data_IF_979706854623
#
_entry.id   IF_979706854623
#
_cell.length_a   1.000
_cell.length_b   1.000
_cell.length_c   1.000
_cell.angle_alpha   90.00
_cell.angle_beta   90.00
_cell.angle_gamma   90.00
#
_symmetry.space_group_name_H-M   'P 1'
#
loop_
_entity.id
_entity.type
_entity.pdbx_description
1 polymer ?
#
# COMPACT_ATOMS: atom_id res chain seq x y z
N UNK A 1 11.79 -16.64 12.85
CA UNK A 1 13.23 -15.91 12.74
C UNK A 1 13.39 -14.80 11.42
N UNK A 2 13.57 -13.39 11.16
CA UNK A 2 13.54 -12.55 10.24
C UNK A 2 15.00 -12.03 10.25
N UNK A 3 15.38 -11.10 9.16
CA UNK A 3 16.83 -10.38 9.68
C UNK A 3 16.55 -9.38 8.26
N UNK A 4 16.36 -8.19 9.27
CA UNK A 4 16.27 -6.87 8.64
C UNK A 4 18.15 -6.34 8.08
N UNK A 5 17.62 -6.17 6.77
CA UNK A 5 19.31 -5.97 5.78
C UNK A 5 19.06 -4.69 5.24
N UNK A 6 19.66 -3.31 6.65
CA UNK A 6 19.57 -2.43 6.15
C UNK A 6 21.41 -1.53 5.25
N UNK A 7 21.76 -0.56 4.76
CA UNK A 7 22.64 -0.64 4.23
C UNK A 7 24.02 -1.17 4.38
N UNK A 8 25.01 -1.63 3.04
CA UNK A 8 26.42 -2.13 3.30
C UNK A 8 26.17 -3.53 4.08
N UNK A 9 25.17 -4.45 3.53
CA UNK A 9 25.26 -5.56 4.33
C UNK A 9 25.26 -5.62 5.87
N UNK A 10 24.74 -4.66 6.60
CA UNK A 10 24.41 -4.52 7.91
C UNK A 10 22.75 -4.67 8.14
N UNK A 11 22.94 -5.18 9.44
CA UNK A 11 21.38 -5.55 10.14
C UNK A 11 20.97 -5.92 11.50
N UNK A 12 19.59 -6.52 11.75
CA UNK A 12 19.68 -6.73 12.54
C UNK A 12 18.21 -8.20 12.35
N UNK A 13 18.76 -8.79 13.06
CA UNK A 13 17.90 -10.49 13.08
C UNK A 13 17.90 -10.58 14.40
N UNK A 14 15.87 -10.42 14.27
CA UNK A 14 15.15 -11.07 15.42
C UNK A 14 15.04 -12.35 15.56
N UNK A 15 15.31 -13.01 16.72
CA UNK A 15 15.16 -14.13 17.06
C UNK A 15 14.42 -14.38 18.58
N UNK A 16 13.41 -15.53 18.91
CA UNK A 16 12.68 -15.69 20.05
C UNK A 16 13.95 -16.29 21.08
N UNK A 17 15.03 -17.24 20.46
CA UNK A 17 15.71 -18.46 21.53
C UNK A 17 17.24 -18.55 20.99
N UNK A 18 17.94 -17.42 22.08
CA UNK A 18 19.42 -17.38 21.99
C UNK A 18 19.97 -17.99 20.96
N UNK A 19 19.62 -19.76 20.89
CA UNK A 19 20.35 -20.31 20.34
C UNK A 19 19.30 -20.91 18.72
N UNK A 20 18.93 -20.45 18.25
CA UNK A 20 17.84 -20.55 17.42
C UNK A 20 18.87 -20.05 16.30
N UNK A 21 19.78 -19.12 16.09
CA UNK A 21 20.40 -18.63 14.99
C UNK A 21 21.48 -19.05 14.54
N UNK A 22 22.04 -20.35 15.49
CA UNK A 22 23.00 -21.66 14.96
C UNK A 22 22.62 -22.41 14.26
N UNK A 23 21.23 -23.00 13.90
CA UNK A 23 20.71 -23.59 13.23
C UNK A 23 20.68 -23.35 11.72
N UNK A 24 21.49 -22.07 10.94
CA UNK A 24 20.85 -21.22 9.73
C UNK A 24 22.00 -21.42 9.37
N UNK A 25 22.79 -21.96 8.02
CA UNK A 25 23.94 -22.06 7.45
C UNK A 25 23.89 -20.36 6.48
N UNK A 26 23.71 -19.30 7.34
CA UNK A 26 24.15 -17.80 6.50
C UNK A 26 25.53 -17.45 6.55
N UNK A 27 26.19 -16.74 5.35
CA UNK A 27 27.30 -16.23 5.64
C UNK A 27 27.04 -14.99 6.34
N UNK A 28 27.31 -14.76 7.67
CA UNK A 28 27.04 -12.99 8.25
C UNK A 28 28.17 -13.55 9.49
N UNK A 29 28.78 -12.19 9.99
CA UNK A 29 29.19 -12.12 11.98
C UNK A 29 28.52 -11.40 12.25
N UNK A 30 27.76 -11.72 13.62
CA UNK A 30 27.34 -11.28 14.41
C UNK A 30 28.29 -10.21 15.76
N UNK A 31 28.45 -8.85 15.72
CA UNK A 31 28.87 -8.13 16.16
C UNK A 31 28.81 -8.21 17.58
N UNK A 32 27.31 -7.76 17.91
CA UNK A 32 26.35 -7.83 19.66
C UNK A 32 24.99 -8.20 19.23
N UNK A 33 24.61 -8.58 20.68
CA UNK A 33 23.35 -8.55 20.88
C UNK A 33 22.67 -7.88 22.10
N UNK A 34 21.03 -7.82 22.31
CA UNK A 34 20.95 -7.37 23.16
C UNK A 34 19.75 -8.12 23.01
N UNK A 35 18.71 -8.04 24.16
CA UNK A 35 17.53 -8.73 24.61
C UNK A 35 16.34 -8.13 24.74
N UNK A 36 15.16 -7.68 23.73
CA UNK A 36 14.28 -6.22 24.47
C UNK A 36 13.08 -7.37 24.02
N UNK A 37 12.00 -7.31 25.16
CA UNK A 37 11.11 -7.54 25.30
C UNK A 37 10.90 -9.43 25.11
N UNK A 38 11.67 -9.93 25.40
CA UNK A 38 11.89 -11.67 25.19
C UNK A 38 12.24 -11.97 23.95
N UNK A 39 12.69 -10.56 22.88
CA UNK A 39 13.42 -10.73 21.51
C UNK A 39 14.99 -10.92 21.66
N UNK A 40 15.66 -11.59 21.39
CA UNK A 40 16.94 -11.59 20.85
C UNK A 40 17.38 -10.93 19.91
N UNK A 41 17.96 -9.41 19.85
CA UNK A 41 18.11 -8.33 18.44
C UNK A 41 19.88 -8.92 18.33
N UNK A 42 20.04 -9.54 17.40
CA UNK A 42 21.51 -9.15 17.14
C UNK A 42 21.93 -8.91 15.94
N UNK A 43 22.89 -7.28 16.45
CA UNK A 43 23.86 -6.88 15.06
C UNK A 43 24.78 -7.82 14.03
N UNK A 44 24.13 -7.88 13.16
CA UNK A 44 24.91 -8.57 11.94
C UNK A 44 25.63 -7.55 11.06
N UNK A 45 26.70 -8.47 10.32
CA UNK A 45 27.63 -7.33 9.42
C UNK A 45 27.82 -8.49 8.60
N UNK A 46 28.45 -8.17 7.47
CA UNK A 46 29.23 -8.73 6.18
C UNK A 46 27.94 -10.11 5.73
N UNK A 47 26.58 -9.43 5.88
CA UNK A 47 25.81 -10.40 5.47
C UNK A 47 26.46 -10.78 3.74
N UNK A 48 26.33 -11.76 3.46
CA UNK A 48 26.90 -12.12 1.84
C UNK A 48 25.87 -12.96 1.41
N UNK A 49 25.00 -11.73 0.77
CA UNK A 49 23.87 -12.43 -0.04
C UNK A 49 24.03 -12.35 -1.45
N UNK A 50 23.85 -12.86 -2.58
CA UNK A 50 23.15 -12.96 -3.98
C UNK A 50 22.07 -12.37 -4.02
N UNK A 51 21.79 -10.86 -4.19
CA UNK A 51 20.35 -10.23 -3.52
C UNK A 51 20.35 -9.91 -5.26
N UNK A 52 19.19 -11.02 -5.80
CA UNK A 52 18.52 -10.77 -6.50
C UNK A 52 17.17 -10.36 -6.39
N UNK A 53 17.77 -8.71 -6.95
CA UNK A 53 16.96 -7.30 -7.04
C UNK A 53 16.19 -7.99 -8.58
N UNK A 54 14.78 -8.17 -8.02
CA UNK A 54 14.21 -8.46 -9.25
C UNK A 54 13.49 -6.87 -9.40
N UNK A 55 14.71 -5.73 -10.06
CA UNK A 55 14.23 -4.95 -10.25
C UNK A 55 13.38 -4.69 -11.16
N UNK A 56 12.53 -4.90 -11.76
CA UNK A 56 11.37 -4.67 -12.87
C UNK A 56 9.51 -4.50 -12.31
N UNK A 57 9.58 -3.31 -11.31
CA UNK A 57 8.24 -3.08 -11.52
C UNK A 57 7.65 -2.34 -12.65
N UNK A 58 8.16 -2.17 -13.67
CA UNK A 58 7.17 -2.02 -14.74
C UNK A 58 6.03 -2.72 -14.75
N UNK A 59 5.10 -1.72 -14.26
CA UNK A 59 3.67 -2.12 -14.43
C UNK A 59 2.84 -2.76 -15.70
N UNK A 60 3.01 -4.11 -15.39
CA UNK A 60 2.78 -5.14 -16.43
C UNK A 60 1.44 -4.78 -16.20
N UNK A 61 0.58 -5.03 -17.60
CA UNK A 61 -0.63 -4.90 -18.17
C UNK A 61 -1.60 -5.89 -16.72
N UNK A 62 -1.95 -4.87 -16.18
CA UNK A 62 -2.90 -4.84 -15.09
C UNK A 62 -4.10 -6.65 -15.99
N UNK A 63 -4.11 -7.71 -15.14
CA UNK A 63 -4.58 -8.54 -15.73
C UNK A 63 -6.15 -8.78 -14.69
N UNK A 64 -6.99 -7.82 -14.99
CA UNK A 64 -8.26 -7.44 -14.06
C UNK A 64 -9.03 -8.16 -14.55
N UNK A 65 -9.65 -8.79 -14.07
CA UNK A 65 -11.21 -9.70 -14.07
C UNK A 65 -12.08 -9.22 -12.77
N UNK A 66 -13.24 -9.62 -13.63
CA UNK A 66 -14.57 -9.01 -12.65
C UNK A 66 -14.64 -9.95 -11.78
N UNK A 67 -15.53 -9.87 -10.70
CA UNK A 67 -15.84 -10.86 -10.06
C UNK A 67 -17.00 -12.15 -10.66
N UNK A 68 -16.87 -12.08 -11.93
CA UNK A 68 -17.51 -13.65 -12.67
C UNK A 68 -16.30 -14.19 -13.81
N UNK A 69 -15.02 -13.16 -13.33
CA UNK A 69 -13.67 -14.19 -13.72
C UNK A 69 -13.64 -13.55 -15.01
N UNK A 70 -14.29 -12.77 -15.87
CA UNK A 70 -14.50 -12.47 -17.04
C UNK A 70 -13.32 -11.61 -17.65
N UNK A 71 -12.61 -11.29 -18.10
CA UNK A 71 -11.58 -10.40 -18.31
C UNK A 71 -12.12 -8.71 -18.66
N UNK A 72 -11.38 -7.93 -17.87
CA UNK A 72 -11.64 -6.42 -18.55
C UNK A 72 -10.70 -5.98 -19.50
N UNK A 73 -11.05 -5.92 -20.84
CA UNK A 73 -10.60 -5.65 -21.91
C UNK A 73 -10.38 -3.90 -22.06
N UNK A 74 -9.12 -3.71 -22.17
CA UNK A 74 -8.55 -2.27 -22.17
C UNK A 74 -7.36 -2.05 -23.60
N UNK A 75 -7.62 -0.59 -23.62
CA UNK A 75 -6.63 -0.48 -24.77
C UNK A 75 -5.43 0.27 -24.34
N UNK A 76 -5.76 1.36 -23.42
CA UNK A 76 -4.83 1.98 -22.85
C UNK A 76 -5.25 2.61 -21.10
N UNK A 77 -4.85 2.82 -20.48
CA UNK A 77 -4.93 3.41 -19.03
C UNK A 77 -3.93 4.43 -18.63
N UNK A 78 -4.48 5.36 -17.83
CA UNK A 78 -3.70 6.71 -17.33
C UNK A 78 -3.80 6.25 -15.59
N UNK A 79 -3.01 6.52 -15.14
CA UNK A 79 -2.90 7.03 -13.47
C UNK A 79 -3.63 8.40 -13.38
N UNK A 80 -4.06 8.41 -12.30
CA UNK A 80 -4.83 9.59 -11.41
C UNK A 80 -3.42 10.23 -10.92
N UNK A 81 -2.97 11.22 -10.98
CA UNK A 81 -2.37 11.87 -9.75
C UNK A 81 -2.90 11.73 -8.68
N UNK A 82 -1.75 11.58 -8.21
CA UNK A 82 -1.86 11.18 -6.20
C UNK A 82 -2.60 12.16 -6.18
N UNK A 83 -3.15 11.93 -4.76
CA UNK A 83 -3.99 12.55 -4.41
C UNK A 83 -3.75 14.35 -4.16
N UNK A 84 -4.35 15.08 -3.89
CA UNK A 84 -4.44 16.28 -4.11
C UNK A 84 -4.53 17.29 -5.43
N UNK A 85 -5.00 17.07 -6.42
CA UNK A 85 -5.27 17.33 -7.41
C UNK A 85 -6.05 18.27 -8.03
N UNK A 86 -6.95 18.51 -6.65
CA UNK A 86 -8.17 18.93 -6.06
C UNK A 86 -7.32 20.38 -5.94
N UNK A 87 -6.35 20.50 -5.10
CA UNK A 87 -5.25 21.58 -4.49
C UNK A 87 -4.69 22.18 -5.55
N UNK A 88 -4.41 21.20 -6.45
CA UNK A 88 -3.84 21.96 -7.92
C UNK A 88 -4.25 22.94 -8.73
N UNK A 89 -5.47 22.68 -8.63
CA UNK A 89 -6.76 23.40 -8.96
C UNK A 89 -7.08 24.57 -7.98
N UNK A 90 -7.27 24.44 -6.73
CA UNK A 90 -7.24 25.58 -6.03
C UNK A 90 -6.03 26.70 -5.97
N UNK A 91 -5.01 26.16 -6.37
CA UNK A 91 -3.58 26.76 -6.25
C UNK A 91 -3.65 27.63 -7.74
N UNK A 92 -4.13 27.21 -8.69
CA UNK A 92 -4.90 27.58 -9.85
C UNK A 92 -6.25 28.71 -10.22
N UNK A 93 -6.49 28.58 -8.91
CA UNK A 93 -8.04 29.35 -9.00
C UNK A 93 -8.05 30.78 -8.66
N UNK A 94 -6.60 31.40 -8.18
CA UNK A 94 -6.51 32.48 -8.09
C UNK A 94 -6.76 33.57 -9.30
N UNK A 95 -7.02 32.91 -10.52
CA UNK A 95 -7.23 33.93 -12.06
C UNK A 95 -8.83 33.96 -12.09
N UNK A 96 -9.43 34.46 -11.33
CA UNK A 96 -11.25 34.38 -11.36
C UNK A 96 -11.84 34.40 -12.87
N UNK A 97 -11.83 33.55 -13.62
CA UNK A 97 -12.79 33.95 -14.70
C UNK A 97 -12.89 32.34 -15.65
N UNK A 98 -11.98 32.33 -15.82
CA UNK A 98 -11.55 30.40 -16.62
C UNK A 98 -12.39 29.35 -15.88
N UNK A 99 -12.29 29.16 -14.76
CA UNK A 99 -12.60 28.37 -13.41
C UNK A 99 -14.29 27.94 -13.37
N UNK A 100 -15.00 29.10 -14.01
CA UNK A 100 -16.71 28.76 -13.79
C UNK A 100 -16.37 27.82 -14.85
N UNK A 101 -15.61 27.07 -15.72
CA UNK A 101 -15.93 26.10 -16.82
C UNK A 101 -15.29 24.73 -15.97
N UNK A 102 -14.65 24.99 -15.24
CA UNK A 102 -13.89 23.89 -14.62
C UNK A 102 -14.68 23.45 -13.24
N UNK A 103 -15.29 24.71 -12.46
CA UNK A 103 -16.16 23.56 -11.19
C UNK A 103 -16.82 22.57 -11.88
N UNK A 104 -17.46 22.23 -12.93
CA UNK A 104 -17.82 21.04 -13.32
C UNK A 104 -16.91 20.14 -13.41
N UNK A 105 -15.52 19.80 -13.49
CA UNK A 105 -15.02 18.90 -14.41
C UNK A 105 -15.43 17.62 -13.49
N UNK A 106 -16.19 16.66 -15.01
CA UNK A 106 -16.45 15.27 -14.61
C UNK A 106 -15.12 14.26 -14.78
N UNK A 107 -14.97 13.43 -14.77
CA UNK A 107 -14.07 12.62 -14.97
C UNK A 107 -14.72 11.78 -15.89
N UNK A 108 -13.82 11.81 -17.34
CA UNK A 108 -14.13 11.29 -18.58
C UNK A 108 -13.47 10.25 -18.97
N UNK A 109 -13.26 9.19 -19.05
CA UNK A 109 -12.35 7.74 -19.84
C UNK A 109 -12.94 7.62 -20.56
N UNK A 110 -11.62 7.74 -21.53
CA UNK A 110 -11.77 7.51 -23.07
C UNK A 110 -12.06 5.85 -23.24
N UNK A 111 -12.82 6.07 -24.47
CA UNK A 111 -13.38 4.24 -24.71
C UNK A 111 -11.90 3.51 -24.99
N UNK A 112 -12.42 2.01 -23.74
CA UNK A 112 -11.38 1.47 -23.48
C UNK A 112 -10.08 1.58 -23.19
N UNK A 113 -10.24 2.48 -22.08
CA UNK A 113 -9.61 3.68 -21.33
C UNK A 113 -10.00 3.13 -20.28
N UNK A 114 -8.81 2.78 -18.95
CA UNK A 114 -8.78 2.98 -17.51
C UNK A 114 -8.23 4.31 -16.83
N UNK A 115 -8.98 5.07 -15.47
CA UNK A 115 -7.93 5.90 -14.85
C UNK A 115 -8.04 4.73 -13.60
N UNK A 116 -6.61 4.88 -13.46
CA UNK A 116 -5.98 3.95 -12.39
C UNK A 116 -5.52 4.88 -10.72
N UNK A 117 -6.36 4.31 -10.24
CA UNK A 117 -6.24 5.29 -8.52
C UNK A 117 -5.39 4.32 -7.82
N UNK A 118 -4.65 4.19 -6.59
CA UNK A 118 -3.94 3.71 -5.80
C UNK A 118 -4.81 2.16 -5.49
N UNK A 119 -6.35 2.17 -4.80
CA UNK A 119 -7.18 1.49 -4.43
C UNK A 119 -8.44 1.18 -5.77
N UNK A 120 -8.35 1.90 -6.92
CA UNK A 120 -9.52 1.61 -7.64
C UNK A 120 -9.16 2.02 -8.75
N UNK A 121 -9.99 1.68 -9.80
CA UNK A 121 -10.10 2.48 -11.04
C UNK A 121 -11.28 3.30 -11.42
N UNK A 122 -11.68 3.84 -12.69
CA UNK A 122 -12.90 4.20 -13.42
C UNK A 122 -12.88 3.67 -15.00
N UNK A 123 -13.71 3.51 -14.89
CA UNK A 123 -13.95 2.74 -16.58
C UNK A 123 -15.01 3.04 -16.75
N UNK A 124 -16.02 3.06 -18.40
CA UNK A 124 -16.70 3.33 -18.75
C UNK A 124 -17.97 2.09 -18.81
N UNK A 125 -19.02 2.13 -18.25
CA UNK A 125 -19.57 1.06 -18.07
C UNK A 125 -19.97 0.06 -19.78
N UNK A 126 -19.81 0.53 -20.36
CA UNK A 126 -20.05 0.09 -21.98
C UNK A 126 -18.65 -0.81 -21.82
N UNK A 127 -17.53 -0.72 -21.52
CA UNK A 127 -16.06 -1.71 -21.78
C UNK A 127 -15.87 -2.33 -20.82
N UNK A 128 -16.72 -2.50 -19.96
CA UNK A 128 -16.52 -3.71 -18.99
C UNK A 128 -17.48 -5.27 -19.50
N UNK A 129 -17.33 -6.40 -19.09
CA UNK A 129 -17.75 -7.39 -19.65
C UNK A 129 -19.29 -7.78 -19.64
N UNK A 130 -20.10 -8.18 -20.15
CA UNK A 130 -21.64 -8.04 -20.50
C UNK A 130 -22.05 -8.26 -19.10
N UNK A 131 -21.34 -9.70 -18.19
CA UNK A 131 -22.35 -10.09 -17.40
C UNK A 131 -22.43 -8.84 -15.83
N UNK A 132 -21.55 -7.75 -16.42
CA UNK A 132 -21.06 -6.65 -15.45
C UNK A 132 -21.75 -5.33 -15.73
N UNK A 133 -22.43 -5.26 -17.03
CA UNK A 133 -23.13 -4.13 -17.70
C UNK A 133 -24.41 -3.61 -17.15
N UNK A 134 -25.11 -4.84 -17.00
CA UNK A 134 -26.76 -4.41 -16.30
C UNK A 134 -27.14 -4.36 -15.01
N UNK A 135 -26.08 -4.31 -14.65
CA UNK A 135 -26.20 -4.39 -12.98
C UNK A 135 -26.96 -2.88 -12.56
N UNK A 136 -28.47 -3.14 -12.27
CA UNK A 136 -29.04 -1.79 -11.56
C UNK A 136 -29.31 -2.06 -9.90
N UNK A 137 -28.54 -2.98 -9.56
CA UNK A 137 -28.66 -4.56 -8.77
C UNK A 137 -27.44 -4.43 -7.28
N UNK A 138 -26.25 -3.57 -7.39
CA UNK A 138 -24.81 -3.29 -6.37
C UNK A 138 -25.00 -2.77 -5.59
N UNK A 139 -25.10 -2.53 -4.61
CA UNK A 139 -25.12 -1.54 -3.74
C UNK A 139 -23.79 -0.77 -3.60
N UNK A 140 -22.82 -1.65 -4.06
CA UNK A 140 -20.84 -0.86 -4.21
C UNK A 140 -20.92 -0.04 -5.17
N UNK A 141 -21.35 0.52 -6.12
CA UNK A 141 -21.47 1.24 -7.56
C UNK A 141 -21.27 2.47 -6.76
N UNK A 142 -20.48 3.58 -6.47
CA UNK A 142 -20.98 5.10 -6.13
C UNK A 142 -21.03 5.67 -7.95
N UNK A 143 -22.47 5.42 -7.96
CA UNK A 143 -22.62 6.04 -9.41
C UNK A 143 -23.00 7.71 -8.77
N UNK A 144 -21.93 8.60 -9.05
CA UNK A 144 -21.65 9.96 -9.04
C UNK A 144 -21.70 10.55 -10.49
N UNK A 145 -22.68 11.54 -10.59
CA UNK A 145 -22.04 12.45 -12.15
C UNK A 145 -23.13 12.26 -13.25
N UNK A 146 -24.69 12.36 -13.12
CA UNK A 146 -25.62 12.84 -13.57
C UNK A 146 -25.12 12.20 -15.31
N UNK A 147 -24.82 11.40 -15.79
CA UNK A 147 -24.55 10.82 -16.60
C UNK A 147 -23.86 9.68 -16.74
N UNK A 148 -24.35 8.53 -16.93
CA UNK A 148 -24.74 6.64 -16.56
C UNK A 148 -23.68 6.14 -17.64
N UNK A 149 -21.87 7.05 -17.39
CA UNK A 149 -21.56 6.37 -18.62
C UNK A 149 -19.93 5.61 -17.73
N UNK A 150 -19.55 6.73 -16.52
CA UNK A 150 -18.28 5.95 -16.10
C UNK A 150 -18.98 5.44 -14.84
N UNK A 151 -17.95 4.25 -14.29
CA UNK A 151 -18.24 3.72 -12.63
C UNK A 151 -16.83 3.63 -12.00
N UNK A 152 -16.67 3.50 -11.01
CA UNK A 152 -15.55 3.58 -9.93
C UNK A 152 -15.67 1.88 -9.34
N UNK A 153 -14.62 1.16 -9.48
CA UNK A 153 -14.44 0.09 -8.99
C UNK A 153 -13.25 -0.05 -7.94
N UNK A 154 -13.85 -0.73 -7.12
CA UNK A 154 -12.20 -0.74 -6.04
C UNK A 154 -11.76 -1.69 -6.55
N UNK A 155 -10.21 -2.33 -6.37
CA UNK A 155 -9.71 -3.40 -6.22
C UNK A 155 -9.83 -4.49 -5.65
N UNK A 156 -10.55 -4.34 -4.65
CA UNK A 156 -11.01 -5.59 -3.85
C UNK A 156 -12.51 -6.33 -4.22
N UNK A 157 -12.99 -5.76 -5.17
CA UNK A 157 -13.92 -6.11 -6.43
C UNK A 157 -14.14 -6.90 -7.29
N UNK A 158 -12.39 -6.76 -7.32
CA UNK A 158 -11.93 -7.47 -9.21
C UNK A 158 -10.63 -8.83 -8.35
N UNK A 159 -10.65 -9.86 -9.35
CA UNK A 159 -10.50 -10.65 -9.19
C UNK A 159 -8.82 -10.60 -9.74
N UNK A 160 -7.95 -11.31 -9.03
CA UNK A 160 -6.55 -11.49 -9.63
C UNK A 160 -5.62 -10.79 -9.29
N UNK A 161 -5.98 -9.76 -8.19
CA UNK A 161 -5.54 -8.44 -7.11
C UNK A 161 -4.74 -8.74 -6.42
N UNK A 162 -3.11 -8.69 -6.63
CA UNK A 162 -2.45 -8.41 -5.34
C UNK A 162 -2.76 -7.34 -4.04
N UNK A 163 -3.56 -7.36 -3.61
CA UNK A 163 -3.56 -6.16 -2.27
C UNK A 163 -2.25 -6.21 -1.54
N UNK A 164 -1.63 -7.02 -1.29
CA UNK A 164 -0.50 -6.87 -0.19
C UNK A 164 0.30 -5.96 -1.25
N UNK A 165 0.83 -6.14 -2.40
CA UNK A 165 1.38 -5.32 -3.36
C UNK A 165 0.76 -3.63 -3.25
N UNK A 166 -0.42 -3.92 -3.51
CA UNK A 166 -1.17 -2.81 -3.71
C UNK A 166 -0.87 -1.89 -2.45
N UNK A 167 -1.01 -2.41 -1.52
CA UNK A 167 -0.81 -1.56 0.32
C UNK A 167 0.87 -1.23 0.02
N UNK A 168 1.84 -2.01 -0.43
CA UNK A 168 2.69 -1.60 -0.23
C UNK A 168 3.64 -0.95 -1.03
N UNK A 169 2.89 -1.02 -2.28
CA UNK A 169 3.74 0.86 -3.41
C UNK A 169 2.73 1.44 -3.34
N UNK A 170 1.06 1.80 -2.67
CA UNK A 170 0.94 3.15 -1.74
C UNK A 170 1.53 3.54 -0.56
N UNK A 171 1.72 2.59 0.40
CA UNK A 171 2.53 3.35 0.94
C UNK A 171 3.61 3.35 0.84
N UNK A 172 4.47 2.90 0.11
CA UNK A 172 5.85 3.34 -0.15
C UNK A 172 6.29 4.47 -1.20
N UNK A 173 4.67 4.81 -1.61
CA UNK A 173 4.89 6.37 -2.68
C UNK A 173 4.26 7.03 -1.63
N UNK A 174 3.38 7.07 -0.56
CA UNK A 174 2.52 8.39 0.21
C UNK A 174 3.41 8.24 1.35
N UNK A 175 4.75 7.70 1.82
CA UNK A 175 5.73 8.01 2.28
C UNK A 175 7.29 8.57 2.02
N UNK A 176 7.13 8.84 0.54
CA UNK A 176 7.94 9.69 -0.50
C UNK A 176 8.14 11.28 0.06
N UNK A 177 6.74 11.70 0.32
CA UNK A 177 6.34 12.81 0.96
C UNK A 177 5.66 12.98 2.40
N UNK A 178 5.76 12.17 3.01
CA UNK A 178 4.64 12.25 4.04
C UNK A 178 5.72 11.38 4.88
N UNK A 179 6.10 11.59 6.22
CA UNK A 179 6.28 10.56 7.10
C UNK A 179 5.13 9.85 8.23
N UNK A 180 3.87 10.45 8.42
CA UNK A 180 3.13 9.67 9.28
C UNK A 180 1.40 9.37 8.61
N UNK A 181 1.26 8.28 8.57
CA UNK A 181 -0.09 8.13 7.84
C UNK A 181 -1.09 7.76 9.35
N UNK A 182 -1.85 9.16 8.90
CA UNK A 182 -3.11 8.41 9.56
C UNK A 182 -4.43 7.93 9.07
N UNK A 183 -4.97 6.44 10.19
CA UNK A 183 -6.32 6.25 10.29
C UNK A 183 -6.83 5.61 11.01
N UNK A 184 -8.47 5.37 10.56
CA UNK A 184 -9.24 4.65 11.85
C UNK A 184 -9.27 3.33 11.02
N UNK A 185 -9.52 2.45 12.41
CA UNK A 185 -9.68 0.92 12.33
C UNK A 185 -10.64 1.18 13.41
N UNK A 186 -11.57 -0.19 13.68
CA UNK A 186 -12.92 -0.50 14.55
C UNK A 186 -12.73 1.01 15.89
N UNK A 187 -12.87 1.83 15.18
CA UNK A 187 -13.15 3.15 16.02
C UNK A 187 -12.10 3.90 17.03
N UNK A 188 -11.05 3.10 16.29
CA UNK A 188 -9.54 3.55 16.67
C UNK A 188 -9.25 4.69 16.00
N UNK A 189 -8.60 5.61 16.58
CA UNK A 189 -7.26 6.17 15.54
C UNK A 189 -5.84 5.92 15.45
N UNK A 190 -5.30 5.70 15.01
CA UNK A 190 -3.70 5.11 14.47
C UNK A 190 -3.09 5.93 13.67
N UNK A 191 -1.67 6.19 14.71
CA UNK A 191 -1.22 6.85 13.53
C UNK A 191 0.30 5.80 13.10
N UNK A 192 0.76 6.06 11.89
CA UNK A 192 1.43 4.77 11.42
C UNK A 192 2.67 6.09 11.50
N UNK A 193 4.15 5.95 11.57
CA UNK A 193 5.05 6.44 11.51
C UNK A 193 5.95 5.77 10.60
N UNK A 194 6.72 6.52 9.55
CA UNK A 194 7.46 5.61 8.61
C UNK A 194 8.60 5.49 9.50
N UNK A 195 10.01 4.88 9.27
CA UNK A 195 11.13 4.93 9.89
C UNK A 195 11.51 4.83 8.37
N UNK A 196 12.20 3.54 8.13
CA UNK A 196 13.09 3.61 6.31
C UNK A 196 12.60 2.42 5.95
N UNK A 197 13.02 2.06 4.72
CA UNK A 197 12.61 1.08 3.61
C UNK A 197 14.04 0.50 3.83
N UNK A 198 14.00 -1.21 3.59
CA UNK A 198 15.19 -1.52 4.16
C UNK A 198 14.50 -3.33 3.29
N UNK A 199 15.77 -4.14 3.08
CA UNK A 199 15.58 -5.54 2.16
C UNK A 199 14.99 -6.43 3.85
N UNK A 200 14.56 -7.32 3.20
CA UNK A 200 13.76 -7.99 4.20
C UNK A 200 14.27 -9.75 3.73
N UNK A 201 14.46 -10.14 5.19
CA UNK A 201 14.58 -11.78 4.88
C UNK A 201 13.82 -12.70 5.48
N UNK A 202 12.76 -13.46 5.33
CA UNK A 202 12.40 -14.32 5.99
C UNK A 202 13.11 -15.96 5.95
N UNK A 203 13.86 -16.09 7.06
CA UNK A 203 14.81 -17.24 7.00
C UNK A 203 14.14 -18.37 6.78
N UNK A 204 13.31 -18.89 7.24
CA UNK A 204 12.48 -20.39 7.20
C UNK A 204 11.72 -20.32 5.87
N UNK A 205 11.80 -19.32 4.99
CA UNK A 205 10.45 -19.20 3.90
C UNK A 205 12.06 -18.90 2.71
N UNK A 206 13.02 -18.50 2.71
CA UNK A 206 14.05 -17.80 2.53
C UNK A 206 14.19 -16.86 1.10
N UNK A 207 12.98 -16.44 1.89
CA UNK A 207 12.46 -15.66 0.90
C UNK A 207 12.93 -14.01 1.27
N UNK A 208 13.12 -13.35 0.00
CA UNK A 208 13.75 -12.06 -0.23
C UNK A 208 12.83 -10.78 -0.44
N UNK A 209 12.62 -10.12 0.16
CA UNK A 209 11.46 -8.93 -0.36
C UNK A 209 11.65 -7.52 0.46
N UNK A 210 11.44 -6.42 -0.47
CA UNK A 210 11.59 -4.99 0.10
C UNK A 210 10.55 -4.79 1.22
N UNK A 211 10.65 -4.19 2.19
CA UNK A 211 9.83 -3.58 3.20
C UNK A 211 10.18 -2.60 3.74
N UNK A 212 9.29 -1.66 4.67
CA UNK A 212 9.29 -0.54 5.49
C UNK A 212 9.32 -1.33 6.62
N UNK A 213 9.84 -0.74 7.16
CA UNK A 213 9.69 -0.71 8.91
C UNK A 213 9.21 0.50 9.00
N UNK A 214 8.10 0.37 9.94
CA UNK A 214 7.16 1.82 10.54
C UNK A 214 6.19 1.35 11.75
N UNK A 215 6.14 2.24 12.81
CA UNK A 215 5.59 2.22 13.91
C UNK A 215 4.28 2.74 13.79
N UNK A 216 3.46 1.77 14.93
CA UNK A 216 1.95 1.98 14.77
C UNK A 216 1.96 2.61 16.37
N UNK A 217 0.96 2.94 16.35
CA UNK A 217 0.57 3.96 17.98
C UNK A 217 -1.30 4.64 17.80
N UNK A 218 -1.74 3.95 18.75
CA UNK A 218 -3.38 4.73 18.83
C UNK A 218 -2.88 5.49 19.49
N UNK A 219 -3.35 7.01 18.84
CA UNK A 219 -3.78 8.30 19.49
C UNK A 219 -5.26 8.90 19.43
N UNK A 220 -6.04 8.33 20.42
CA UNK A 220 -7.53 8.98 20.26
C UNK A 220 -7.06 10.54 20.63
N UNK A 221 -6.69 11.33 20.71
CA UNK A 221 -6.61 12.54 19.92
C UNK A 221 -6.15 13.90 18.74
N UNK A 222 -5.77 12.96 18.04
CA UNK A 222 -5.52 12.73 16.62
C UNK A 222 -7.02 13.25 16.08
N UNK A 223 -6.96 14.73 15.29
CA UNK A 223 -8.04 15.03 14.60
C UNK A 223 -7.83 14.18 13.09
N UNK A 224 -9.08 13.52 12.67
CA UNK A 224 -8.89 12.47 11.64
C UNK A 224 -10.25 13.04 10.86
N UNK A 225 -9.75 13.40 9.78
CA UNK A 225 -11.13 13.90 9.02
C UNK A 225 -11.45 12.81 8.00
N UNK A 226 -12.82 12.50 7.75
CA UNK A 226 -13.03 11.15 6.98
C UNK A 226 -12.93 11.58 5.50
N UNK A 227 -12.40 12.63 5.40
CA UNK A 227 -12.44 12.42 3.23
C UNK A 227 -11.33 11.22 3.20
N UNK A 228 -10.94 10.95 3.84
CA UNK A 228 -9.78 9.81 3.19
C UNK A 228 -10.84 8.30 2.93
N UNK A 229 -11.67 8.28 3.45
CA UNK A 229 -12.92 7.23 2.70
C UNK A 229 -12.99 7.55 1.21
N UNK A 230 -13.12 8.33 0.60
CA UNK A 230 -12.97 8.54 -1.00
C UNK A 230 -11.79 8.07 -1.53
N UNK A 231 -10.86 7.72 -0.63
CA UNK A 231 -9.17 6.81 -1.30
C UNK A 231 -8.97 5.70 -1.11
N UNK A 232 -9.47 5.31 -0.10
CA UNK A 232 -8.96 4.00 0.41
C UNK A 232 -10.40 3.81 1.40
N UNK A 233 -10.47 2.19 0.94
CA UNK A 233 -12.10 1.83 1.57
C UNK A 233 -11.55 1.61 2.76
N UNK A 234 -12.89 0.60 3.90
CA UNK A 234 -12.47 0.03 4.87
C UNK A 234 -11.85 -1.81 4.69
N UNK A 235 -12.05 -1.74 3.93
CA UNK A 235 -11.36 -3.51 3.18
C UNK A 235 -9.78 -3.12 3.31
N UNK A 236 -9.57 -1.81 2.51
CA UNK A 236 -8.08 -1.57 2.55
C UNK A 236 -7.31 -0.96 3.89
N UNK A 237 -8.20 -0.45 4.51
CA UNK A 237 -7.65 0.18 6.08
C UNK A 237 -7.42 -1.00 6.99
N UNK A 238 -8.25 -1.82 6.79
CA UNK A 238 -8.51 -2.90 7.60
C UNK A 238 -6.89 -4.11 7.07
N UNK A 239 -6.62 -4.47 6.04
CA UNK A 239 -5.98 -5.25 5.09
C UNK A 239 -4.47 -4.59 5.71
N UNK A 240 -4.23 -3.06 5.64
CA UNK A 240 -3.51 -2.19 5.67
C UNK A 240 -3.38 -3.00 7.73
N UNK A 241 -3.55 -2.23 8.19
CA UNK A 241 -3.35 -3.00 9.80
C UNK A 241 -3.29 -4.67 10.06
N UNK A 242 -3.66 -5.42 9.74
CA UNK A 242 -3.54 -6.48 9.69
C UNK A 242 -2.20 -7.05 9.13
N UNK A 243 -1.47 -6.81 7.73
CA UNK A 243 -0.47 -7.00 7.18
C UNK A 243 0.99 -6.81 8.00
N UNK A 244 0.50 -6.05 8.79
CA UNK A 244 1.92 -5.25 9.66
C UNK A 244 2.30 -6.83 10.83
N UNK A 245 3.65 -7.22 10.03
CA UNK A 245 3.85 -7.90 10.63
C UNK A 245 4.84 -7.42 12.07
N UNK A 246 4.39 -7.48 13.32
CA UNK A 246 4.37 -6.71 14.23
C UNK A 246 6.14 -7.28 14.98
N UNK A 247 6.87 -6.67 15.70
CA UNK A 247 7.90 -7.19 16.60
C UNK A 247 6.87 -6.53 17.85
N UNK A 248 7.33 -7.31 19.11
CA UNK A 248 7.05 -6.94 20.15
C UNK A 248 8.35 -6.18 20.76
N UNK A 249 8.35 -4.69 20.03
CA UNK A 249 9.56 -4.00 20.29
C UNK A 249 8.98 -2.64 20.01
N UNK A 250 9.03 -1.39 20.96
CA UNK A 250 8.79 -0.14 20.95
C UNK A 250 10.02 0.63 20.83
N UNK A 251 9.77 1.69 19.74
CA UNK A 251 10.54 2.70 19.37
C UNK A 251 9.49 4.09 19.76
N UNK A 252 10.10 5.23 20.30
CA UNK A 252 9.72 6.07 20.34
C UNK A 252 8.04 6.10 20.75
N UNK A 253 7.76 4.96 22.03
CA UNK A 253 6.45 4.47 22.18
C UNK A 253 5.23 4.52 20.63
N UNK A 254 6.25 3.98 19.77
CA UNK A 254 5.48 2.91 18.51
C UNK A 254 5.90 1.38 18.52
N UNK A 255 4.90 0.93 18.52
CA UNK A 255 4.96 -0.98 18.40
C UNK A 255 5.68 -0.65 16.60
N UNK A 256 6.86 -1.54 17.32
CA UNK A 256 7.33 -1.52 15.32
C UNK A 256 6.71 -2.87 14.99
N UNK A 257 7.20 -2.49 13.54
CA UNK A 257 7.02 -3.60 12.48
C UNK A 257 7.23 -3.55 10.73
N UNK A 258 7.06 -4.44 10.29
CA UNK A 258 7.10 -4.42 8.92
C UNK A 258 5.93 -4.50 8.25
N UNK A 259 6.17 -3.93 6.72
CA UNK A 259 4.61 -4.13 5.44
C UNK A 259 5.82 -4.45 4.62
N UNK A 260 5.67 -5.52 3.95
CA UNK A 260 6.34 -6.07 2.90
C UNK A 260 5.60 -6.37 1.35
N UNK A 261 6.63 -6.67 0.36
CA UNK A 261 6.07 -7.22 -0.77
C UNK A 261 5.93 -8.63 -1.24
#
# INVERSE_FOLDING_TARGET
>A
MIIEIVKNNEGFLYAEEKNQIFKYEHDYQISSYELVNNIFVYTIKNFKNKIFHSENSKLEKFDFKCKHFNKIEYSSYNLLPSEDWHELIDCWSCHNNEFASVKDLKIKVRPKGLLISSFFLFINKSDLPECCQDHNNSESFIQDFKSNKTIKLWFNELENVDHKKVIFDYLFTYFKYNNIFIFKYKDKIYEMKFFYTLDFFIINKNQYTKSMKIGIRENPNLYFKPKNNEFINDFYIEMIYNEILYLDIEILNYKTGFIFC
#
